data_IF_120568821722
#
_entry.id   IF_120568821722
#
_cell.length_a   1.000
_cell.length_b   1.000
_cell.length_c   1.000
_cell.angle_alpha   90.00
_cell.angle_beta   90.00
_cell.angle_gamma   90.00
#
_symmetry.space_group_name_H-M   'P 1'
#
loop_
_entity.id
_entity.type
_entity.pdbx_description
1 polymer ?
#
# COMPACT_ATOMS: atom_id res chain seq x y z
N UNK A 1 13.21 -8.60 -17.62
CA UNK A 1 12.87 -9.20 -16.53
C UNK A 1 11.44 -8.49 -15.97
N UNK A 2 10.77 -9.61 -16.19
CA UNK A 2 8.97 -8.60 -15.56
C UNK A 2 8.94 -9.32 -13.90
N UNK A 3 8.57 -7.94 -13.74
CA UNK A 3 8.29 -7.98 -12.10
C UNK A 3 7.65 -9.04 -11.42
N UNK A 4 8.16 -9.49 -10.72
CA UNK A 4 7.46 -10.53 -9.88
C UNK A 4 5.69 -9.71 -9.33
N UNK A 5 5.05 -10.88 -9.80
CA UNK A 5 3.82 -10.39 -9.22
C UNK A 5 3.18 -10.73 -8.07
N UNK A 6 2.75 -9.85 -7.36
CA UNK A 6 2.56 -9.94 -5.64
C UNK A 6 0.90 -10.15 -5.34
N UNK A 7 0.66 -11.10 -5.42
CA UNK A 7 -0.54 -12.45 -5.65
C UNK A 7 -0.67 -12.19 -3.95
N UNK A 8 -0.32 -11.87 -3.09
CA UNK A 8 -0.63 -11.47 -1.61
C UNK A 8 -0.88 -10.24 -1.15
N UNK A 9 -0.78 -9.74 -2.25
CA UNK A 9 -0.99 -7.90 -2.05
C UNK A 9 -2.42 -7.89 -2.77
N UNK A 10 -3.01 -8.88 -4.44
CA UNK A 10 -3.88 -9.03 -5.33
C UNK A 10 -4.88 -9.57 -4.13
N UNK A 11 -4.75 -10.32 -3.34
CA UNK A 11 -5.76 -11.46 -2.24
C UNK A 11 -6.44 -10.06 -1.28
N UNK A 12 -5.73 -9.29 -0.97
CA UNK A 12 -5.97 -7.92 0.36
C UNK A 12 -7.05 -7.05 -0.57
N UNK A 13 -8.23 -7.60 0.42
CA UNK A 13 -9.80 -7.28 -0.12
C UNK A 13 -10.19 -5.66 0.85
N UNK A 14 -11.03 -5.24 0.20
CA UNK A 14 -11.05 -3.83 1.34
C UNK A 14 -11.56 -4.14 2.65
N UNK A 15 -12.16 -5.37 2.66
CA UNK A 15 -12.51 -6.12 4.13
C UNK A 15 -11.21 -6.26 4.59
N UNK A 16 -10.43 -7.03 4.64
CA UNK A 16 -9.41 -7.69 5.36
C UNK A 16 -8.39 -5.77 5.25
N UNK A 17 -8.19 -5.44 4.21
CA UNK A 17 -7.69 -3.97 4.59
C UNK A 17 -8.52 -3.32 5.69
N UNK A 18 -9.66 -3.24 5.92
CA UNK A 18 -10.00 -2.79 7.30
C UNK A 18 -10.24 -3.02 8.58
N UNK A 19 -10.19 -4.83 8.71
CA UNK A 19 -9.65 -5.51 9.36
C UNK A 19 -8.04 -5.28 10.15
N UNK A 20 -7.38 -4.77 8.87
CA UNK A 20 -6.20 -4.42 9.48
C UNK A 20 -5.39 -3.45 9.67
N UNK A 21 -6.23 -2.06 8.82
CA UNK A 21 -6.01 -0.91 9.69
C UNK A 21 -7.40 -0.44 9.94
N UNK A 22 -8.04 0.36 9.79
CA UNK A 22 -9.33 1.14 9.88
C UNK A 22 -10.13 1.60 8.37
N UNK A 23 -11.39 1.20 8.84
CA UNK A 23 -12.43 1.87 7.92
C UNK A 23 -12.09 2.92 7.04
N UNK A 24 -12.03 4.11 8.27
CA UNK A 24 -11.70 5.86 7.78
C UNK A 24 -10.87 5.48 6.82
N UNK A 25 -9.53 4.78 6.82
CA UNK A 25 -8.04 4.86 6.01
C UNK A 25 -8.85 3.98 4.47
N UNK A 26 -9.31 2.67 4.66
CA UNK A 26 -9.49 2.25 3.58
C UNK A 26 -10.51 3.03 2.51
N UNK A 27 -11.87 3.74 3.32
CA UNK A 27 -12.49 4.43 2.27
C UNK A 27 -12.25 5.92 1.46
N UNK A 28 -11.27 5.81 2.49
CA UNK A 28 -10.10 7.39 1.91
C UNK A 28 -9.12 7.48 0.74
N UNK A 29 -8.64 5.98 0.89
CA UNK A 29 -7.70 5.22 -0.25
C UNK A 29 -8.57 4.46 -1.05
N UNK A 30 -9.41 3.95 -1.16
CA UNK A 30 -10.43 3.78 -2.05
C UNK A 30 -10.70 4.83 -3.16
N UNK A 31 -11.60 6.22 -2.13
CA UNK A 31 -11.66 7.12 -2.86
C UNK A 31 -10.31 7.77 -3.64
N UNK A 32 -8.97 7.88 -3.08
CA UNK A 32 -7.96 8.67 -3.85
C UNK A 32 -8.02 7.95 -5.22
N UNK A 33 -7.85 6.36 -4.77
CA UNK A 33 -7.56 5.37 -6.20
C UNK A 33 -8.85 5.59 -7.29
N UNK A 34 -9.84 5.67 -7.12
CA UNK A 34 -10.88 5.69 -7.58
C UNK A 34 -10.77 7.04 -8.57
N UNK A 35 -10.81 8.38 -7.83
CA UNK A 35 -10.23 9.56 -8.28
C UNK A 35 -8.89 9.98 -9.07
N UNK A 36 -8.13 8.12 -9.88
CA UNK A 36 -7.01 8.22 -10.30
C UNK A 36 -5.55 9.20 -9.47
N UNK A 37 -5.71 9.49 -7.92
CA UNK A 37 -4.91 9.90 -6.91
C UNK A 37 -4.59 8.68 -6.33
N UNK A 38 -3.17 8.07 -7.39
CA UNK A 38 -2.52 6.98 -6.57
C UNK A 38 -1.00 6.94 -6.66
N UNK A 39 -0.21 6.23 -5.60
CA UNK A 39 1.08 6.55 -5.60
C UNK A 39 1.67 6.39 -7.20
N UNK A 40 3.13 6.74 -7.15
CA UNK A 40 3.88 5.81 -8.67
C UNK A 40 4.38 4.55 -7.80
N UNK A 41 4.11 3.39 -8.08
CA UNK A 41 4.98 2.20 -7.98
C UNK A 41 5.72 1.46 -8.54
N UNK A 42 6.87 1.17 -7.84
CA UNK A 42 7.99 0.43 -8.26
C UNK A 42 8.09 -1.38 -7.60
N UNK A 43 8.31 -2.02 -7.88
CA UNK A 43 8.83 -3.59 -7.72
C UNK A 43 9.89 -3.87 -7.98
N UNK A 44 10.92 -4.01 -6.99
CA UNK A 44 12.04 -4.30 -7.20
C UNK A 44 12.33 -5.69 -7.67
N UNK A 45 13.49 -6.49 -7.94
CA UNK A 45 13.61 -7.67 -8.16
C UNK A 45 13.61 -8.63 -7.51
N UNK A 46 13.55 -8.11 -6.07
CA UNK A 46 13.23 -9.61 -4.74
C UNK A 46 11.69 -9.19 -4.24
N UNK A 47 10.72 -8.67 -5.10
CA UNK A 47 9.37 -8.41 -4.73
C UNK A 47 9.21 -7.02 -3.83
N UNK A 48 10.31 -6.53 -3.28
CA UNK A 48 9.59 -5.45 -2.36
C UNK A 48 8.80 -4.65 -3.31
N UNK A 49 7.62 -4.24 -2.97
CA UNK A 49 6.74 -3.33 -3.96
C UNK A 49 6.49 -1.53 -2.61
N UNK A 50 7.48 -0.84 -3.98
CA UNK A 50 7.54 0.71 -3.17
C UNK A 50 6.65 1.77 -3.78
N UNK A 51 5.76 2.65 -3.00
CA UNK A 51 4.81 3.71 -3.00
C UNK A 51 5.69 4.71 -2.87
N UNK A 52 5.71 5.73 -4.07
CA UNK A 52 5.91 7.13 -3.98
C UNK A 52 4.38 8.09 -4.45
N UNK A 53 4.26 9.01 -3.48
CA UNK A 53 3.24 10.01 -2.91
C UNK A 53 3.60 11.37 -3.35
N UNK A 54 2.68 11.92 -3.80
CA UNK A 54 3.20 13.47 -4.33
C UNK A 54 3.47 14.83 -3.05
N UNK A 55 3.12 13.93 -1.79
CA UNK A 55 3.14 14.72 -0.78
C UNK A 55 4.88 14.14 -0.04
N UNK A 56 5.33 13.56 -0.69
CA UNK A 56 6.43 12.88 -0.27
C UNK A 56 6.89 12.08 0.70
N UNK A 57 6.00 11.34 1.06
CA UNK A 57 5.66 10.78 1.52
C UNK A 57 6.40 9.04 0.74
N UNK A 58 7.25 8.28 1.51
CA UNK A 58 7.14 6.73 0.66
C UNK A 58 6.92 5.67 1.33
N UNK A 59 6.32 4.38 1.07
CA UNK A 59 5.69 3.43 1.54
C UNK A 59 6.65 1.88 0.84
N UNK A 60 6.89 1.44 1.53
CA UNK A 60 7.51 -0.71 1.20
C UNK A 60 7.23 -1.31 2.05
N UNK A 61 6.77 -2.47 1.10
CA UNK A 61 6.22 -3.70 1.29
C UNK A 61 7.13 -4.67 1.09
N UNK A 62 7.73 -5.16 1.71
CA UNK A 62 8.25 -6.63 1.32
C UNK A 62 7.77 -8.04 0.74
N UNK A 63 7.82 -8.90 0.50
CA UNK A 63 6.85 -9.75 0.22
C UNK A 63 7.24 -11.21 1.37
N UNK A 64 5.86 -11.48 1.66
CA UNK A 64 5.68 -12.64 2.91
C UNK A 64 5.53 -11.75 4.43
N UNK A 65 5.35 -10.33 4.19
CA UNK A 65 5.46 -9.38 5.35
C UNK A 65 3.76 -8.90 5.56
N UNK A 66 3.09 -8.61 6.70
CA UNK A 66 2.21 -8.28 6.70
C UNK A 66 1.65 -6.53 6.13
N UNK A 67 0.90 -6.07 6.13
CA UNK A 67 0.15 -4.56 5.81
C UNK A 67 0.88 -4.09 7.33
N UNK A 68 1.19 -4.40 8.41
CA UNK A 68 1.38 -3.75 9.44
C UNK A 68 2.93 -3.52 9.67
N UNK A 69 3.71 -4.33 8.57
CA UNK A 69 5.57 -4.54 8.92
C UNK A 69 5.54 -3.85 7.59
N UNK A 70 4.96 -3.30 6.74
CA UNK A 70 4.98 -1.97 6.07
C UNK A 70 5.65 -0.38 6.49
N UNK A 71 7.01 -0.18 5.64
CA UNK A 71 7.64 0.80 6.20
C UNK A 71 6.68 1.91 5.59
N UNK A 72 6.71 2.99 6.59
CA UNK A 72 6.20 4.49 5.61
C UNK A 72 6.95 5.43 6.63
N UNK A 73 7.49 6.32 5.86
CA UNK A 73 7.95 7.94 6.19
C UNK A 73 6.93 8.96 6.62
N UNK A 74 5.93 8.45 6.83
CA UNK A 74 4.98 9.47 7.73
C UNK A 74 4.94 9.40 8.99
N UNK A 75 4.41 10.57 9.88
CA UNK A 75 4.50 10.51 11.38
C UNK A 75 3.42 9.64 11.72
N UNK A 76 2.58 8.90 11.25
CA UNK A 76 1.61 7.68 11.96
C UNK A 76 3.02 7.00 12.65
N UNK A 77 2.25 6.42 13.69
CA UNK A 77 2.98 5.46 14.60
C UNK A 77 2.32 4.11 14.48
N UNK A 78 1.21 3.82 13.75
CA UNK A 78 1.24 2.61 12.81
C UNK A 78 0.68 2.54 11.76
N UNK A 79 -0.73 2.34 11.32
CA UNK A 79 -1.40 2.49 10.53
C UNK A 79 -1.77 3.38 9.61
N UNK A 80 -1.34 3.47 8.26
CA UNK A 80 -1.88 5.33 8.16
C UNK A 80 -2.55 4.90 6.57
N UNK A 81 -3.06 5.70 5.65
CA UNK A 81 -3.72 5.85 4.63
C UNK A 81 -2.49 5.29 3.40
N UNK A 82 -1.26 5.36 3.70
CA UNK A 82 -0.72 5.95 2.57
C UNK A 82 -0.34 4.03 2.22
N UNK A 83 0.00 3.28 3.87
CA UNK A 83 0.26 1.66 3.70
C UNK A 83 -0.93 1.10 3.07
N UNK A 84 -1.71 1.60 3.38
CA UNK A 84 -3.31 0.90 2.41
C UNK A 84 -3.42 1.12 0.74
N UNK A 85 -2.98 2.51 0.61
CA UNK A 85 -2.96 2.83 -0.76
C UNK A 85 -2.13 2.04 -1.55
N UNK A 86 -0.28 1.69 -0.69
CA UNK A 86 0.29 0.76 -1.51
C UNK A 86 -0.38 -0.48 -1.81
N UNK A 87 -1.06 -1.42 -0.85
CA UNK A 87 -2.09 -2.01 -1.61
C UNK A 87 -2.78 -2.11 -2.42
N UNK A 88 -3.68 -0.85 -2.28
CA UNK A 88 -5.26 -0.80 -3.24
C UNK A 88 -4.62 -0.20 -4.92
N UNK A 89 -3.58 0.46 -4.90
CA UNK A 89 -2.41 0.87 -6.30
C UNK A 89 -2.02 -0.19 -7.17
N UNK A 90 -1.80 -1.32 -5.95
CA UNK A 90 -0.90 -2.46 -6.88
C UNK A 90 -1.88 -3.77 -7.94
#
# INVERSE_FOLDING_TARGET
>A
MSAPMRDDLLELTPEALTALANAGFVKRAQKDVGAGVVPALAVDGDGTVHASFDDGVRTSLPPGRTLRDAACSCTASGMCRHRVMLVLAY
#
